data_IF_705252281688
#
_entry.id   IF_705252281688
#
_cell.length_a   1.000
_cell.length_b   1.000
_cell.length_c   1.000
_cell.angle_alpha   90.00
_cell.angle_beta   90.00
_cell.angle_gamma   90.00
#
_symmetry.space_group_name_H-M   'P 1'
#
loop_
_entity.id
_entity.type
_entity.pdbx_description
1 polymer ?
#
# COMPACT_ATOMS: atom_id res chain seq x y z
N UNK A 1 13.96 -9.78 5.89
CA UNK A 1 12.50 -9.20 5.51
C UNK A 1 11.92 -8.79 6.87
N UNK A 2 12.15 -7.59 7.04
CA UNK A 2 11.66 -6.79 8.53
C UNK A 2 9.78 -6.44 8.70
N UNK A 3 9.17 -7.26 9.25
CA UNK A 3 8.19 -6.97 9.26
C UNK A 3 8.00 -6.41 10.45
N UNK A 4 6.88 -5.30 10.99
CA UNK A 4 6.61 -4.48 12.02
C UNK A 4 5.72 -5.06 12.98
N UNK A 5 4.63 -6.37 12.24
CA UNK A 5 3.59 -6.57 12.93
C UNK A 5 3.58 -8.10 12.93
N UNK A 6 2.72 -8.88 13.54
CA UNK A 6 2.39 -10.46 13.04
C UNK A 6 1.13 -10.32 12.11
N UNK A 7 0.50 -9.13 12.22
CA UNK A 7 -0.16 -9.29 10.49
C UNK A 7 0.11 -8.86 9.68
N UNK A 8 1.02 -8.03 9.46
CA UNK A 8 1.72 -7.93 8.55
C UNK A 8 3.04 -9.11 7.34
N UNK A 9 3.18 -10.37 8.65
CA UNK A 9 3.76 -12.19 8.54
C UNK A 9 2.78 -12.21 7.75
N UNK A 10 1.44 -12.20 8.49
CA UNK A 10 0.65 -13.21 7.96
C UNK A 10 0.28 -13.42 6.64
N UNK A 11 -0.51 -11.56 6.10
CA UNK A 11 -0.68 -11.01 5.29
C UNK A 11 0.31 -11.48 4.13
N UNK A 12 1.54 -11.10 4.15
CA UNK A 12 2.88 -11.36 3.35
C UNK A 12 2.65 -12.97 3.21
N UNK A 13 2.56 -13.84 4.17
CA UNK A 13 2.57 -15.35 3.68
C UNK A 13 0.83 -15.52 3.42
N UNK A 14 0.05 -14.93 3.29
CA UNK A 14 -1.07 -15.17 2.75
C UNK A 14 -0.88 -14.57 0.98
N UNK A 15 -0.57 -13.59 0.84
CA UNK A 15 0.02 -12.81 -0.49
C UNK A 15 0.99 -13.68 -1.16
N UNK A 16 1.78 -14.34 -0.56
CA UNK A 16 2.82 -15.63 -1.29
C UNK A 16 1.91 -16.76 -1.53
N UNK A 17 0.88 -17.15 -1.00
CA UNK A 17 -0.15 -18.31 -1.60
C UNK A 17 -0.42 -17.79 -2.37
N UNK A 18 -1.46 -16.80 -2.15
CA UNK A 18 -2.17 -16.03 -3.53
C UNK A 18 -1.43 -16.24 -5.14
N UNK A 19 -0.26 -15.39 -4.98
CA UNK A 19 0.67 -15.49 -5.82
C UNK A 19 1.17 -17.01 -6.42
N UNK A 20 1.20 -18.14 -5.57
CA UNK A 20 1.53 -19.45 -5.84
C UNK A 20 0.63 -19.44 -6.35
N UNK A 21 -0.66 -19.57 -5.99
CA UNK A 21 -1.93 -20.00 -6.83
C UNK A 21 -2.24 -19.41 -7.74
N UNK A 22 -1.60 -18.78 -8.03
CA UNK A 22 -1.54 -17.64 -9.35
C UNK A 22 -3.02 -16.65 -9.13
N UNK A 23 -3.44 -16.88 -7.81
CA UNK A 23 -4.85 -15.42 -7.70
C UNK A 23 -4.10 -14.05 -8.17
N UNK A 24 -3.24 -14.00 -8.09
CA UNK A 24 -2.49 -12.78 -7.90
C UNK A 24 -1.30 -12.57 -8.64
N UNK A 25 -1.04 -11.95 -10.14
CA UNK A 25 -0.05 -12.01 -10.67
C UNK A 25 1.30 -11.44 -10.04
N UNK A 26 1.22 -10.76 -8.85
CA UNK A 26 2.17 -10.82 -7.78
C UNK A 26 2.26 -9.97 -7.11
N UNK A 27 3.38 -9.36 -6.25
CA UNK A 27 3.32 -8.35 -4.86
C UNK A 27 4.63 -7.54 -4.76
N UNK A 28 4.76 -6.40 -4.07
CA UNK A 28 5.71 -5.61 -3.64
C UNK A 28 5.38 -5.40 -2.41
N UNK A 29 6.64 -5.18 -1.30
CA UNK A 29 6.58 -4.75 -0.48
C UNK A 29 7.05 -3.11 0.04
N UNK A 30 6.77 -2.74 1.47
CA UNK A 30 6.63 -1.38 1.06
C UNK A 30 6.83 -0.53 -0.07
N UNK A 31 5.35 -0.46 -1.08
CA UNK A 31 6.04 0.29 -2.16
C UNK A 31 6.42 1.85 -1.97
N UNK A 32 6.62 2.97 -2.32
CA UNK A 32 6.60 4.48 -2.24
C UNK A 32 6.37 4.57 -3.33
N UNK A 33 4.98 5.66 -2.97
CA UNK A 33 4.30 6.73 -3.83
C UNK A 33 4.69 7.88 -3.88
N UNK A 34 4.82 8.29 -4.89
CA UNK A 34 4.96 10.62 -5.05
C UNK A 34 3.68 10.56 -5.05
N UNK A 35 3.21 11.37 -3.80
CA UNK A 35 1.67 11.82 -3.79
C UNK A 35 2.42 13.52 -4.50
N UNK A 36 3.13 14.25 -4.32
CA UNK A 36 3.62 15.47 -4.68
C UNK A 36 5.27 15.59 -4.94
N UNK A 37 5.32 16.05 -5.92
CA UNK A 37 6.59 15.77 -6.59
C UNK A 37 7.50 17.41 -5.73
N UNK A 38 8.36 17.28 -5.28
CA UNK A 38 9.71 17.58 -4.96
C UNK A 38 9.88 18.69 -6.16
N UNK A 39 10.46 20.28 -5.53
CA UNK A 39 10.83 21.19 -6.28
C UNK A 39 12.28 21.91 -5.85
N UNK A 40 12.46 22.29 -6.51
CA UNK A 40 14.53 22.69 -5.71
C UNK A 40 14.34 23.62 -4.86
N UNK A 41 12.86 23.95 -4.48
CA UNK A 41 12.76 24.68 -2.83
C UNK A 41 12.19 23.68 -1.87
N UNK A 42 11.49 22.85 -2.49
CA UNK A 42 10.43 21.66 -1.38
C UNK A 42 10.70 20.44 -1.30
N UNK A 43 10.90 19.58 -0.43
CA UNK A 43 10.86 17.78 -0.29
C UNK A 43 10.12 17.75 -0.85
N UNK A 44 9.64 16.68 -1.69
CA UNK A 44 8.52 16.42 -2.10
C UNK A 44 7.82 14.82 -1.33
N UNK A 45 6.52 14.97 -0.89
CA UNK A 45 6.07 13.93 -0.02
C UNK A 45 5.50 12.70 -1.09
N UNK A 46 6.16 11.77 -0.28
CA UNK A 46 5.84 10.02 -0.92
C UNK A 46 5.22 9.78 0.66
N UNK A 47 4.34 8.78 -0.26
CA UNK A 47 3.33 7.62 0.41
C UNK A 47 4.08 6.44 0.75
N UNK A 48 4.55 5.39 1.76
CA UNK A 48 4.98 4.33 1.92
C UNK A 48 3.62 2.96 2.27
N UNK A 49 3.09 2.37 1.58
CA UNK A 49 2.37 1.76 1.86
C UNK A 49 3.12 0.09 2.34
N UNK A 50 1.98 -0.92 3.06
CA UNK A 50 2.85 -2.09 3.62
C UNK A 50 2.90 -2.95 1.99
N UNK A 51 1.90 -2.79 1.39
CA UNK A 51 2.19 -4.21 0.81
C UNK A 51 1.32 -3.34 -0.72
N UNK A 52 1.87 -3.55 -2.00
CA UNK A 52 1.33 -3.35 -3.43
C UNK A 52 1.02 -4.72 -4.08
N UNK A 53 -0.22 -4.94 -4.04
CA UNK A 53 -0.88 -6.18 -5.09
C UNK A 53 -0.76 -5.68 -6.63
N UNK A 54 -0.30 -6.81 -7.42
CA UNK A 54 -0.72 -6.60 -8.76
C UNK A 54 -1.51 -7.91 -9.13
N UNK A 55 -2.76 -7.14 -9.49
CA UNK A 55 -3.88 -8.37 -9.69
C UNK A 55 -3.73 -9.03 -11.54
N UNK A 56 -4.36 -10.26 -11.54
CA UNK A 56 -4.06 -10.56 -13.26
C UNK A 56 -4.62 -9.84 -13.94
N UNK A 57 -5.87 -8.60 -13.36
CA UNK A 57 -6.73 -8.19 -14.49
C UNK A 57 -5.73 -6.79 -15.19
N UNK A 58 -4.29 -6.50 -14.66
CA UNK A 58 -3.73 -5.51 -14.69
C UNK A 58 -3.82 -4.30 -13.88
N UNK A 59 -4.79 -4.19 -12.48
CA UNK A 59 -5.03 -3.17 -11.53
C UNK A 59 -4.22 -3.61 -10.30
N UNK A 60 -4.08 -2.39 -10.22
CA UNK A 60 -3.43 -2.61 -8.72
C UNK A 60 -3.91 -2.12 -7.40
N UNK A 61 -4.13 -3.20 -6.34
CA UNK A 61 -4.28 -2.91 -5.27
C UNK A 61 -3.25 -2.65 -4.00
N UNK A 62 -3.63 -1.82 -3.18
CA UNK A 62 -2.61 -1.29 -1.88
C UNK A 62 -3.07 -1.59 -0.91
N UNK A 63 -2.62 -2.03 0.19
CA UNK A 63 -2.73 -2.67 1.88
C UNK A 63 -1.53 -2.13 2.55
N UNK A 64 -2.40 -1.31 3.34
CA UNK A 64 -2.09 -0.71 4.40
C UNK A 64 -2.45 -1.04 6.32
N UNK A 65 -1.24 -1.74 6.74
CA UNK A 65 -1.79 -2.39 8.37
C UNK A 65 -1.32 -0.87 9.44
N UNK A 66 -3.02 -0.36 9.26
CA UNK A 66 -3.23 0.86 10.43
C UNK A 66 -4.32 0.21 11.72
N UNK A 67 -3.57 0.52 12.99
CA UNK A 67 -4.04 0.22 13.93
C UNK A 67 -5.32 1.93 13.93
N UNK A 68 -4.09 2.57 13.84
CA UNK A 68 -5.22 4.24 14.15
C UNK A 68 -4.88 5.02 12.78
N UNK A 69 -5.92 5.53 12.57
CA UNK A 69 -6.62 6.29 11.80
C UNK A 69 -6.32 8.35 11.73
N UNK A 70 -5.31 8.87 11.88
CA UNK A 70 -4.86 9.93 12.06
C UNK A 70 -5.48 10.94 11.24
N UNK A 71 -5.61 12.02 11.69
CA UNK A 71 -6.21 13.45 10.66
C UNK A 71 -4.72 13.56 9.54
N UNK A 72 -3.61 13.40 9.39
CA UNK A 72 -2.73 13.49 8.54
C UNK A 72 -2.46 12.04 7.64
N UNK A 73 -2.95 11.02 8.05
CA UNK A 73 -3.17 10.24 7.35
C UNK A 73 -4.50 9.77 6.48
N UNK A 74 -5.59 10.56 6.85
CA UNK A 74 -6.55 11.13 5.98
C UNK A 74 -6.48 11.78 4.44
N UNK A 75 -5.72 13.22 5.26
CA UNK A 75 -5.45 13.55 4.39
C UNK A 75 -4.16 13.09 3.28
N UNK A 76 -3.26 12.18 4.05
CA UNK A 76 -2.40 11.45 2.91
C UNK A 76 -3.50 10.84 2.10
N UNK A 77 -4.63 10.16 2.73
CA UNK A 77 -5.13 9.12 1.59
C UNK A 77 -5.76 9.86 0.65
N UNK A 78 -6.50 11.05 0.88
CA UNK A 78 -7.33 11.86 -0.37
C UNK A 78 -6.12 12.24 -1.32
N UNK A 79 -4.83 13.06 -1.29
CA UNK A 79 -4.37 12.91 -1.64
C UNK A 79 -3.62 12.05 -3.04
N UNK A 80 -3.79 11.14 -2.28
CA UNK A 80 -3.45 9.16 -3.36
C UNK A 80 -4.45 9.17 -3.77
N UNK A 81 -5.59 9.25 -3.49
CA UNK A 81 -6.62 8.54 -4.28
C UNK A 81 -6.95 10.05 -5.13
N UNK A 82 -6.56 11.10 -5.15
CA UNK A 82 -6.71 11.79 -5.99
C UNK A 82 -5.78 11.62 -7.48
N UNK A 83 -4.34 11.32 -6.56
CA UNK A 83 -3.29 11.54 -7.72
C UNK A 83 -3.51 9.76 -8.54
N UNK A 84 -3.72 8.68 -7.86
CA UNK A 84 -4.10 7.58 -8.58
C UNK A 84 -5.47 7.10 -7.80
N UNK A 85 -6.54 7.39 -9.20
CA UNK A 85 -8.21 7.23 -8.58
C UNK A 85 -7.83 5.97 -8.80
N UNK A 86 -7.42 5.17 -9.90
CA UNK A 86 -7.23 4.02 -10.55
C UNK A 86 -6.83 2.23 -9.47
N UNK A 87 -6.14 3.20 -8.57
CA UNK A 87 -5.34 2.23 -7.37
C UNK A 87 -6.65 2.22 -6.29
N UNK A 88 -6.86 0.66 -5.80
CA UNK A 88 -7.99 0.59 -4.98
C UNK A 88 -6.46 0.39 -3.77
N UNK A 89 -7.04 1.29 -2.67
CA UNK A 89 -6.32 1.41 -1.03
C UNK A 89 -7.03 0.39 -0.56
N UNK A 90 -6.63 -0.57 0.49
CA UNK A 90 -7.51 -0.77 1.71
C UNK A 90 -6.52 -1.21 2.55
N UNK A 91 -7.30 -0.65 3.87
CA UNK A 91 -6.79 -0.42 5.53
C UNK A 91 -6.94 -1.57 5.90
N UNK A 92 -5.99 -2.50 6.54
CA UNK A 92 -6.11 -3.43 7.31
C UNK A 92 -6.31 -2.98 8.69
N UNK A 93 -6.90 -3.29 9.29
CA UNK A 93 -7.27 -2.98 10.81
C UNK A 93 -7.04 -4.74 12.23
N UNK A 94 -6.42 -4.45 12.81
CA UNK A 94 -6.49 -5.65 13.97
C UNK A 94 -7.45 -5.53 14.38
N UNK A 95 -8.54 -6.34 14.24
CA UNK A 95 -10.13 -6.17 15.06
C UNK A 95 -9.34 -7.13 16.85
#
# INVERSE_FOLDING_TARGET
MYFRSQLECKRYCQLKILCSNGEIAGFVLQPEFILQEGNDENRGITYKADFLILNKDGSYSVEDTKGYESQQWKRTLKQFKLRYPEIDLKILKEV
#
